data_IF_110560936604
#
_entry.id   IF_110560936604
#
_cell.length_a   1.000
_cell.length_b   1.000
_cell.length_c   1.000
_cell.angle_alpha   90.00
_cell.angle_beta   90.00
_cell.angle_gamma   90.00
#
_symmetry.space_group_name_H-M   'P 1'
#
loop_
_entity.id
_entity.type
_entity.pdbx_description
1 polymer ?
#
# COMPACT_ATOMS: atom_id res chain seq x y z
N UNK A 1 9.44 -9.86 25.30
CA UNK A 1 9.58 -10.31 26.38
C UNK A 1 7.82 -10.26 25.82
N UNK A 2 7.70 -11.62 25.91
CA UNK A 2 6.41 -12.20 25.32
C UNK A 2 5.04 -12.21 26.17
N UNK A 3 4.15 -12.05 26.21
CA UNK A 3 2.68 -12.52 26.19
C UNK A 3 2.76 -13.51 27.36
N UNK A 4 2.35 -12.78 28.72
CA UNK A 4 2.06 -13.58 29.85
C UNK A 4 0.40 -13.30 29.81
N UNK A 5 -0.23 -12.27 29.02
CA UNK A 5 -1.81 -12.15 29.46
C UNK A 5 -3.03 -13.57 29.15
N UNK A 6 -2.44 -14.09 28.04
CA UNK A 6 -3.10 -15.07 27.43
C UNK A 6 -3.35 -16.45 27.78
N UNK A 7 -2.28 -16.94 29.21
CA UNK A 7 -2.21 -18.00 29.73
C UNK A 7 -3.46 -18.42 30.68
N UNK A 8 -3.74 -17.46 31.09
CA UNK A 8 -4.91 -17.28 32.27
C UNK A 8 -6.31 -17.37 32.25
N UNK A 9 -6.72 -17.73 31.10
CA UNK A 9 -8.03 -17.42 30.60
C UNK A 9 -8.54 -18.82 30.28
N UNK A 10 -7.50 -19.52 29.76
CA UNK A 10 -8.07 -21.29 29.16
C UNK A 10 -7.92 -21.95 30.46
N UNK A 11 -7.41 -21.66 31.89
CA UNK A 11 -7.27 -22.45 32.87
C UNK A 11 -8.30 -22.07 33.81
N UNK A 12 -9.11 -20.73 34.02
CA UNK A 12 -10.35 -20.61 34.44
C UNK A 12 -11.69 -21.24 33.94
N UNK A 13 -11.48 -21.74 32.79
CA UNK A 13 -13.24 -22.16 32.22
C UNK A 13 -12.73 -23.73 32.21
N UNK A 14 -12.58 -23.85 32.76
CA UNK A 14 -11.70 -25.70 32.52
C UNK A 14 -12.27 -26.32 33.94
N UNK A 15 -12.24 -25.42 35.06
CA UNK A 15 -12.23 -25.76 36.52
C UNK A 15 -13.58 -25.48 36.80
N UNK A 16 -14.34 -24.99 36.31
CA UNK A 16 -15.85 -24.78 36.52
C UNK A 16 -16.37 -25.99 35.89
N UNK A 17 -15.96 -27.03 35.68
CA UNK A 17 -16.60 -28.41 35.10
C UNK A 17 -16.48 -29.56 35.91
N UNK A 18 -15.90 -29.76 36.72
CA UNK A 18 -15.61 -30.48 37.41
C UNK A 18 -15.76 -31.31 38.99
N UNK A 19 -16.63 -30.33 39.41
CA UNK A 19 -16.95 -29.98 40.80
C UNK A 19 -18.78 -30.75 40.61
N UNK A 20 -19.13 -31.83 40.03
CA UNK A 20 -20.29 -32.19 39.91
C UNK A 20 -20.70 -33.88 40.23
N UNK A 21 -20.42 -34.46 41.83
CA UNK A 21 -20.70 -35.38 41.83
C UNK A 21 -22.10 -36.02 42.23
N UNK A 22 -22.60 -36.52 40.74
CA UNK A 22 -24.15 -37.54 41.32
C UNK A 22 -25.15 -36.92 41.00
N UNK A 23 -25.67 -37.14 40.43
CA UNK A 23 -27.50 -37.29 40.76
C UNK A 23 -28.32 -35.97 39.94
N UNK A 24 -29.19 -36.27 38.89
CA UNK A 24 -30.21 -35.37 38.59
C UNK A 24 -30.19 -33.95 38.67
N UNK A 25 -29.67 -33.00 37.98
CA UNK A 25 -30.31 -32.01 37.66
C UNK A 25 -30.38 -32.28 36.08
N UNK A 26 -31.66 -31.43 35.51
CA UNK A 26 -31.34 -31.27 34.20
C UNK A 26 -30.16 -29.87 33.73
N UNK A 27 -29.38 -29.58 32.72
CA UNK A 27 -28.37 -28.48 32.68
C UNK A 27 -29.45 -27.44 32.67
N UNK A 28 -29.63 -26.77 33.42
CA UNK A 28 -30.27 -25.40 33.31
C UNK A 28 -29.30 -24.25 32.47
N UNK A 29 -30.05 -24.07 31.39
CA UNK A 29 -29.57 -23.11 30.40
C UNK A 29 -28.77 -22.44 31.23
N UNK A 30 -27.43 -22.32 31.35
CA UNK A 30 -26.39 -21.05 31.26
C UNK A 30 -26.85 -20.03 30.48
N UNK A 31 -27.52 -19.22 31.35
CA UNK A 31 -28.32 -18.34 30.93
C UNK A 31 -27.92 -17.54 29.07
N UNK A 32 -28.35 -16.89 28.21
CA UNK A 32 -28.63 -16.84 27.08
C UNK A 32 -27.67 -15.95 26.92
N UNK A 33 -25.97 -15.67 26.55
CA UNK A 33 -25.32 -14.79 26.33
C UNK A 33 -25.57 -14.01 24.88
N UNK A 34 -25.86 -13.20 24.67
CA UNK A 34 -25.92 -12.30 23.24
C UNK A 34 -24.53 -11.35 23.60
N UNK A 35 -24.39 -11.54 21.76
CA UNK A 35 -22.76 -10.81 21.13
C UNK A 35 -23.69 -9.66 20.55
N UNK A 36 -23.10 -8.66 20.33
CA UNK A 36 -23.63 -7.47 19.35
C UNK A 36 -22.36 -6.69 19.08
N UNK A 37 -22.11 -6.11 18.36
CA UNK A 37 -21.52 -5.14 17.63
C UNK A 37 -21.58 -3.53 18.10
N UNK A 38 -20.76 -3.30 18.41
CA UNK A 38 -21.02 -1.51 19.63
C UNK A 38 -20.12 -0.72 18.21
N UNK A 39 -19.22 0.12 18.34
CA UNK A 39 -19.22 1.20 17.43
C UNK A 39 -17.47 0.48 16.96
N UNK A 40 -17.33 0.67 15.54
CA UNK A 40 -16.34 0.87 14.67
C UNK A 40 -15.69 1.78 14.44
N UNK A 41 -14.71 1.94 15.19
CA UNK A 41 -13.87 3.02 14.84
C UNK A 41 -12.06 2.65 13.64
N UNK A 42 -12.56 3.97 12.84
CA UNK A 42 -11.20 3.83 12.18
C UNK A 42 -10.16 4.65 13.02
N UNK A 43 -9.01 3.75 12.88
CA UNK A 43 -7.65 4.30 13.61
C UNK A 43 -6.35 4.87 12.59
N UNK A 44 -5.60 5.61 13.20
CA UNK A 44 -4.41 5.75 12.24
C UNK A 44 -3.94 4.39 11.92
N UNK A 45 -3.36 4.69 10.16
CA UNK A 45 -2.65 3.62 9.58
C UNK A 45 -1.44 2.96 10.13
N UNK A 46 -0.67 3.11 11.23
CA UNK A 46 0.21 2.69 12.10
C UNK A 46 -0.49 2.09 13.23
N UNK A 47 -1.89 2.63 13.53
CA UNK A 47 -2.38 1.80 15.23
C UNK A 47 -2.81 0.40 14.81
N UNK A 48 -2.53 -0.71 15.76
CA UNK A 48 -2.76 -1.89 15.75
C UNK A 48 -4.14 -1.98 15.76
N UNK A 49 -4.70 -3.46 15.02
CA UNK A 49 -6.51 -3.80 15.40
C UNK A 49 -6.37 -4.27 16.25
N UNK A 50 -7.33 -3.72 16.95
CA UNK A 50 -7.87 -4.52 18.21
C UNK A 50 -9.46 -4.42 18.38
N UNK A 51 -9.66 -5.30 19.23
CA UNK A 51 -11.33 -5.11 19.68
C UNK A 51 -11.07 -5.17 21.00
N UNK A 52 -12.75 -4.34 21.52
CA UNK A 52 -12.62 -4.08 23.05
C UNK A 52 -13.97 -4.81 23.18
N UNK A 53 -13.86 -5.54 24.64
CA UNK A 53 -15.27 -5.89 24.88
C UNK A 53 -15.52 -5.09 26.07
N UNK A 54 -16.78 -3.97 25.58
CA UNK A 54 -17.46 -3.07 26.69
C UNK A 54 -18.63 -3.44 27.33
N UNK A 55 -18.94 -4.21 27.13
CA UNK A 55 -20.21 -5.04 27.52
C UNK A 55 -19.63 -5.93 28.99
N UNK A 56 -20.82 -7.40 29.43
CA UNK A 56 -20.40 -8.23 30.28
C UNK A 56 -20.45 -9.65 29.99
N UNK A 57 -20.17 -10.47 30.63
CA UNK A 57 -20.34 -12.06 30.27
C UNK A 57 -20.87 -12.72 29.63
N UNK A 58 -22.34 -11.76 30.18
CA UNK A 58 -23.70 -12.48 29.50
C UNK A 58 -24.12 -11.27 28.54
N UNK A 59 -23.75 -9.93 28.10
CA UNK A 59 -24.30 -9.07 26.95
C UNK A 59 -23.10 -8.18 26.63
N UNK A 60 -22.05 -9.42 25.85
CA UNK A 60 -20.85 -8.61 25.44
C UNK A 60 -21.09 -7.75 24.11
N UNK A 61 -20.95 -6.79 24.34
CA UNK A 61 -20.69 -5.62 23.25
C UNK A 61 -18.87 -5.63 22.84
N UNK A 62 -19.06 -5.50 21.37
CA UNK A 62 -17.72 -5.54 21.13
C UNK A 62 -17.33 -4.24 20.08
N UNK A 63 -16.51 -3.49 20.65
CA UNK A 63 -16.14 -2.11 19.61
C UNK A 63 -14.76 -2.86 19.04
N UNK A 64 -14.44 -2.40 17.50
CA UNK A 64 -13.67 -2.96 16.68
C UNK A 64 -12.94 -1.43 16.23
N UNK A 65 -11.46 -1.71 16.38
CA UNK A 65 -10.41 -0.37 15.63
C UNK A 65 -9.78 -1.23 14.70
N UNK A 66 -10.49 -0.61 13.36
CA UNK A 66 -9.54 -1.08 12.13
C UNK A 66 -8.89 0.23 11.91
N UNK A 67 -6.99 -0.41 11.47
CA UNK A 67 -6.26 0.48 11.14
C UNK A 67 -6.51 1.19 9.32
N UNK A 68 -6.40 2.59 9.32
CA UNK A 68 -6.70 3.26 8.35
C UNK A 68 -5.55 2.68 7.11
N UNK A 69 -5.69 2.37 6.03
CA UNK A 69 -4.86 2.40 4.92
C UNK A 69 -3.84 3.18 5.01
N UNK A 70 -2.36 2.73 4.62
CA UNK A 70 -1.02 4.17 4.69
C UNK A 70 -1.74 4.58 3.35
N UNK A 71 -1.49 5.91 3.36
CA UNK A 71 -1.67 7.19 2.15
C UNK A 71 -0.94 6.41 1.01
N UNK A 72 -0.91 6.36 -0.55
CA UNK A 72 -0.42 6.06 -1.22
C UNK A 72 1.13 7.35 -1.41
N UNK A 73 2.36 7.29 -1.26
CA UNK A 73 3.29 8.29 -2.12
C UNK A 73 2.72 8.36 -3.89
N UNK A 74 2.70 9.47 -3.87
CA UNK A 74 3.07 10.49 -5.39
C UNK A 74 4.06 9.56 -6.07
N UNK A 75 3.34 9.21 -7.17
CA UNK A 75 4.18 8.44 -7.80
C UNK A 75 4.84 9.49 -9.07
N UNK A 76 5.87 8.95 -8.89
CA UNK A 76 6.75 10.39 -10.58
C UNK A 76 6.89 8.81 -11.59
N UNK A 77 7.65 9.64 -12.62
CA UNK A 77 8.29 8.50 -13.86
C UNK A 77 9.11 9.24 -14.29
N UNK A 78 10.25 8.17 -14.21
CA UNK A 78 11.97 8.60 -14.50
C UNK A 78 12.58 7.61 -15.96
N UNK A 79 12.83 8.27 -16.86
CA UNK A 79 14.05 7.61 -18.04
C UNK A 79 14.81 7.30 -17.47
N UNK A 80 15.55 6.39 -18.30
CA UNK A 80 17.12 6.09 -17.95
C UNK A 80 17.85 4.85 -18.98
N UNK A 81 18.99 5.43 -19.14
CA UNK A 81 19.53 4.08 -19.87
C UNK A 81 20.70 3.49 -19.16
N UNK A 82 20.71 3.50 -17.56
CA UNK A 82 21.40 2.39 -17.19
C UNK A 82 20.81 1.38 -17.15
N UNK A 83 21.68 0.55 -16.57
CA UNK A 83 21.51 -1.50 -16.53
C UNK A 83 19.92 -1.48 -15.81
N UNK A 84 19.08 -2.51 -16.47
CA UNK A 84 17.42 -2.48 -16.03
C UNK A 84 17.87 -2.81 -14.73
N UNK A 85 16.70 -2.45 -13.71
CA UNK A 85 17.02 -2.80 -12.20
C UNK A 85 17.88 -1.91 -11.25
N UNK A 86 18.61 -0.90 -12.15
CA UNK A 86 19.34 -0.12 -11.56
C UNK A 86 18.87 1.71 -10.98
N UNK A 87 18.45 1.67 -9.68
CA UNK A 87 18.00 2.48 -8.77
C UNK A 87 18.19 4.13 -9.56
N UNK A 88 17.20 4.63 -9.75
CA UNK A 88 17.49 6.40 -10.78
C UNK A 88 17.79 7.37 -9.61
N UNK A 89 18.90 8.45 -9.38
CA UNK A 89 18.80 8.77 -8.66
C UNK A 89 17.52 9.86 -8.19
N UNK A 90 17.21 9.97 -6.99
CA UNK A 90 16.03 10.89 -6.36
C UNK A 90 14.67 10.13 -6.81
N UNK A 91 14.80 8.93 -7.31
CA UNK A 91 13.79 8.48 -7.18
C UNK A 91 13.20 7.51 -5.68
N UNK A 92 12.10 7.96 -5.41
CA UNK A 92 11.48 6.81 -4.46
C UNK A 92 10.09 6.08 -4.34
N UNK A 93 10.44 5.44 -2.96
CA UNK A 93 9.17 4.34 -3.38
C UNK A 93 7.63 4.52 -3.82
N UNK A 94 7.05 3.94 -4.67
CA UNK A 94 5.79 4.53 -5.73
C UNK A 94 6.61 4.98 -7.22
N UNK A 95 7.70 5.70 -7.33
CA UNK A 95 8.00 6.07 -8.40
C UNK A 95 8.40 4.90 -9.20
N UNK A 96 8.02 5.41 -10.98
CA UNK A 96 8.61 4.03 -12.29
C UNK A 96 9.48 4.55 -12.85
N UNK A 97 10.19 3.43 -13.38
CA UNK A 97 11.35 3.60 -14.20
C UNK A 97 11.33 3.55 -15.71
N UNK A 98 10.90 4.02 -16.42
CA UNK A 98 11.26 3.48 -17.91
C UNK A 98 12.93 3.12 -18.47
N UNK A 99 13.06 1.62 -18.41
CA UNK A 99 14.86 2.02 -19.10
C UNK A 99 14.10 2.14 -20.55
N UNK A 100 15.69 2.52 -20.68
CA UNK A 100 15.74 2.74 -22.48
C UNK A 100 15.94 1.33 -23.32
N UNK A 101 16.00 0.28 -22.43
CA UNK A 101 15.59 -1.15 -22.95
C UNK A 101 14.17 -1.62 -23.39
N UNK A 102 13.41 -0.75 -22.53
CA UNK A 102 11.80 -0.56 -22.53
C UNK A 102 11.28 -1.21 -21.42
N UNK A 103 12.23 -1.88 -20.26
CA UNK A 103 11.52 -2.76 -19.41
C UNK A 103 10.89 -1.20 -18.26
N UNK A 104 9.72 -1.72 -17.90
CA UNK A 104 9.35 -0.99 -16.50
C UNK A 104 9.40 -1.34 -15.31
N UNK A 105 9.92 -0.78 -14.39
CA UNK A 105 10.38 -1.23 -13.25
C UNK A 105 9.93 -0.25 -12.07
N UNK A 106 9.14 -0.65 -11.12
CA UNK A 106 8.31 0.39 -10.00
C UNK A 106 9.49 0.46 -8.56
N UNK A 107 10.06 1.52 -8.16
CA UNK A 107 10.29 1.63 -7.01
C UNK A 107 9.95 1.01 -5.56
N UNK A 108 10.12 0.41 -4.99
CA UNK A 108 9.38 -0.55 -4.07
C UNK A 108 10.97 -0.74 -2.61
N UNK A 109 10.38 -0.32 -1.56
CA UNK A 109 11.59 -0.08 -0.25
C UNK A 109 12.76 0.16 -1.05
N UNK A 110 12.99 1.41 -1.73
CA UNK A 110 14.13 1.61 -2.43
C UNK A 110 14.77 1.60 -3.53
N UNK A 111 14.38 0.29 -4.43
CA UNK A 111 14.81 -1.04 -4.72
C UNK A 111 14.12 -0.94 -6.81
N UNK A 112 14.71 -0.72 -7.39
CA UNK A 112 13.71 -0.90 -8.52
C UNK A 112 13.18 -2.02 -8.76
N UNK A 113 12.22 -3.01 -8.94
CA UNK A 113 11.58 -4.10 -9.20
C UNK A 113 10.93 -3.78 -10.09
N UNK A 114 11.09 -5.03 -11.26
CA UNK A 114 10.50 -5.16 -12.63
C UNK A 114 9.12 -5.62 -12.41
N UNK A 115 8.56 -4.66 -13.24
CA UNK A 115 6.54 -5.04 -13.24
C UNK A 115 6.67 -5.92 -14.41
N UNK A 116 7.47 -6.75 -15.11
CA UNK A 116 7.14 -7.64 -16.10
C UNK A 116 6.53 -6.85 -17.16
N UNK A 117 6.55 -5.46 -17.39
CA UNK A 117 6.36 -4.83 -18.35
C UNK A 117 6.82 -4.36 -19.23
N UNK A 118 7.09 -4.45 -20.08
CA UNK A 118 8.10 -3.89 -21.43
C UNK A 118 7.43 -3.16 -22.43
N UNK A 119 7.22 -2.05 -22.52
CA UNK A 119 7.04 -1.38 -23.40
C UNK A 119 7.32 -0.91 -24.52
N UNK A 120 6.93 -1.38 -25.86
CA UNK A 120 8.08 -1.42 -26.82
C UNK A 120 9.08 -2.56 -27.28
N UNK A 121 9.01 -3.06 -28.55
CA UNK A 121 9.41 -4.15 -28.82
C UNK A 121 10.72 -3.67 -29.97
N UNK A 122 11.77 -4.43 -30.25
CA UNK A 122 12.81 -4.95 -30.69
C UNK A 122 14.27 -4.05 -30.86
N UNK A 123 13.85 -2.35 -30.79
CA UNK A 123 14.69 -1.09 -31.33
C UNK A 123 15.09 -0.48 -30.43
N UNK A 124 16.53 -0.75 -30.19
CA UNK A 124 17.37 -0.66 -28.96
C UNK A 124 17.38 1.09 -29.06
N UNK A 125 16.87 2.00 -29.05
CA UNK A 125 17.12 3.20 -29.04
C UNK A 125 16.14 4.41 -27.95
N UNK A 126 16.87 4.78 -26.84
CA UNK A 126 16.00 5.53 -25.57
C UNK A 126 14.60 6.51 -26.19
N UNK A 127 15.04 7.07 -27.44
CA UNK A 127 14.20 8.09 -28.77
C UNK A 127 13.06 7.49 -29.17
N UNK A 128 13.12 5.95 -29.33
CA UNK A 128 11.92 5.64 -30.30
C UNK A 128 10.83 5.64 -29.00
N UNK A 129 11.44 5.08 -27.56
CA UNK A 129 10.32 6.01 -26.59
C UNK A 129 9.71 7.13 -26.70
N UNK A 130 10.40 7.90 -26.36
CA UNK A 130 9.78 9.16 -26.23
C UNK A 130 8.98 9.67 -27.32
N UNK A 131 9.09 9.20 -28.03
CA UNK A 131 8.45 9.53 -29.57
C UNK A 131 6.88 8.87 -29.57
N UNK A 132 7.27 7.85 -28.68
CA UNK A 132 5.65 6.47 -28.90
C UNK A 132 5.12 7.40 -27.46
N UNK A 133 5.70 8.23 -26.83
CA UNK A 133 4.53 8.96 -25.98
C UNK A 133 3.70 10.03 -26.40
N UNK A 134 3.94 10.34 -27.99
CA UNK A 134 2.78 11.20 -28.59
C UNK A 134 4.19 12.47 -29.35
N UNK A 135 5.21 12.22 -29.64
CA UNK A 135 6.26 13.44 -30.28
C UNK A 135 6.40 12.93 -31.62
N UNK A 136 5.92 13.35 -32.50
CA UNK A 136 5.90 13.22 -34.25
C UNK A 136 6.93 13.68 -34.51
N UNK A 137 8.29 13.57 -34.31
CA UNK A 137 9.52 14.18 -35.10
C UNK A 137 10.47 13.87 -35.22
N UNK A 138 11.85 14.28 -35.87
CA UNK A 138 13.14 13.38 -36.16
C UNK A 138 13.67 14.23 -35.04
N UNK A 139 15.19 12.77 -34.92
CA UNK A 139 15.62 13.13 -33.78
C UNK A 139 16.40 14.70 -33.57
N UNK A 140 17.10 15.31 -34.76
CA UNK A 140 17.28 16.24 -34.62
C UNK A 140 16.04 17.47 -34.22
N UNK A 141 14.67 17.67 -34.48
CA UNK A 141 13.99 18.67 -34.05
C UNK A 141 13.14 18.35 -32.65
N UNK A 142 13.55 17.17 -31.96
CA UNK A 142 13.76 17.08 -30.99
C UNK A 142 14.67 17.62 -30.25
N UNK A 143 15.90 17.48 -30.10
CA UNK A 143 16.82 18.17 -29.78
C UNK A 143 17.12 19.43 -29.76
N UNK A 144 16.30 20.09 -30.71
CA UNK A 144 16.51 21.86 -31.43
C UNK A 144 14.97 22.15 -30.07
N UNK A 145 13.58 21.21 -30.06
CA UNK A 145 12.80 22.05 -29.42
C UNK A 145 13.14 21.72 -28.22
N UNK A 146 13.97 20.45 -27.56
CA UNK A 146 14.21 20.95 -26.00
C UNK A 146 15.24 21.65 -25.79
N UNK A 147 16.54 21.98 -26.33
CA UNK A 147 17.40 23.07 -26.23
C UNK A 147 16.43 24.71 -26.23
N UNK A 148 15.55 24.42 -27.35
CA UNK A 148 15.10 25.94 -27.46
C UNK A 148 14.13 25.84 -25.97
N UNK A 149 13.10 25.37 -25.10
CA UNK A 149 12.50 25.06 -24.36
C UNK A 149 13.55 25.75 -23.07
N UNK A 150 14.65 24.76 -22.80
CA UNK A 150 15.35 25.40 -21.64
C UNK A 150 16.17 27.07 -21.66
N UNK A 151 15.81 27.74 -23.16
CA UNK A 151 16.42 28.89 -23.26
C UNK A 151 15.59 29.84 -23.57
N UNK A 152 13.62 29.12 -23.31
CA UNK A 152 13.26 30.28 -23.74
C UNK A 152 12.15 30.82 -22.58
N UNK A 153 12.68 30.35 -21.39
CA UNK A 153 12.56 31.09 -20.29
C UNK A 153 10.79 30.53 -19.43
N UNK A 154 10.47 30.12 -20.21
CA UNK A 154 9.33 29.52 -20.55
C UNK A 154 8.70 27.92 -19.65
N UNK A 155 8.52 28.01 -18.29
CA UNK A 155 8.80 26.64 -17.61
C UNK A 155 7.54 25.66 -18.63
N UNK A 156 8.60 24.78 -18.81
CA UNK A 156 7.79 23.60 -19.76
C UNK A 156 6.65 22.79 -19.29
N UNK A 157 5.78 23.12 -19.63
CA UNK A 157 4.33 22.61 -19.14
C UNK A 157 4.34 20.68 -19.26
N UNK A 158 5.24 20.61 -20.55
CA UNK A 158 5.41 19.11 -20.37
C UNK A 158 5.82 18.06 -19.59
N UNK A 159 6.31 18.78 -18.18
CA UNK A 159 6.75 18.04 -17.13
C UNK A 159 5.94 18.03 -16.31
N UNK A 160 4.98 19.27 -15.84
CA UNK A 160 4.45 19.59 -14.74
C UNK A 160 3.15 18.75 -15.05
N UNK A 161 3.20 17.97 -14.33
CA UNK A 161 1.69 17.20 -13.55
C UNK A 161 0.32 17.73 -12.95
N UNK A 162 0.63 19.32 -13.23
CA UNK A 162 0.04 20.50 -12.07
C UNK A 162 -0.99 21.51 -12.85
N UNK A 163 -1.78 21.08 -12.43
CA UNK A 163 -2.78 22.05 -12.67
C UNK A 163 -2.90 23.39 -13.70
N UNK A 164 -3.78 23.29 -14.56
CA UNK A 164 -3.73 24.58 -15.06
C UNK A 164 -5.10 25.14 -14.07
N UNK A 165 -3.98 26.60 -13.66
CA UNK A 165 -4.79 28.13 -12.94
C UNK A 165 -5.41 28.83 -13.89
N UNK A 166 -6.87 28.77 -13.91
CA UNK A 166 -7.36 29.81 -13.86
C UNK A 166 -7.91 30.25 -13.00
#
# INVERSE_FOLDING_TARGET
MANEALTNIALLYSMAAISGSGGGDTPTPRGSVSVTVGTVYTVGPNEQAKVINIGNEQNVVLDFYIPQGVAGQGSQWYISDAIPGTLVEGAVDGDLILYTTGEVYKVVDGKAVDQGLTIGGTNNSPYDYAVKAGFKGSETKFQELWLASLNSGFTNTILDGGKSDS
#
